data_IF_827498271604
#
_entry.id   IF_827498271604
#
_cell.length_a   1.000
_cell.length_b   1.000
_cell.length_c   1.000
_cell.angle_alpha   90.00
_cell.angle_beta   90.00
_cell.angle_gamma   90.00
#
_symmetry.space_group_name_H-M   'P 1'
#
loop_
_entity.id
_entity.type
_entity.pdbx_description
1 polymer ?
#
# COMPACT_ATOMS: atom_id res chain seq x y z
N UNK A 1 0.26 -33.52 16.48
CA UNK A 1 1.14 -31.90 17.42
C UNK A 1 -0.19 -30.93 18.02
N UNK A 2 -0.32 -30.79 18.56
CA UNK A 2 -1.86 -29.74 19.22
C UNK A 2 -1.32 -28.26 18.57
N UNK A 3 -0.62 -28.25 18.37
CA UNK A 3 0.50 -27.15 18.43
C UNK A 3 0.53 -26.63 17.22
N UNK A 4 0.55 -27.96 16.61
CA UNK A 4 0.42 -27.36 14.93
C UNK A 4 -0.78 -26.81 14.44
N UNK A 5 -1.93 -27.74 15.03
CA UNK A 5 -3.34 -26.98 14.63
C UNK A 5 -4.05 -26.16 15.41
N UNK A 6 -3.18 -25.42 16.23
CA UNK A 6 -3.58 -24.02 16.61
C UNK A 6 -2.86 -22.86 16.19
N UNK A 7 -1.84 -23.35 15.95
CA UNK A 7 -1.42 -21.94 14.71
C UNK A 7 -1.88 -22.29 13.46
N UNK A 8 -2.94 -23.26 12.71
CA UNK A 8 -3.25 -23.23 11.53
C UNK A 8 -4.37 -22.52 11.80
N UNK A 9 -5.71 -22.68 12.43
CA UNK A 9 -6.46 -22.51 13.27
C UNK A 9 -6.52 -20.90 13.28
N UNK A 10 -5.43 -20.14 14.32
CA UNK A 10 -5.44 -19.37 14.42
C UNK A 10 -5.25 -17.75 12.97
N UNK A 11 -3.86 -19.02 12.15
CA UNK A 11 -4.06 -18.51 10.65
C UNK A 11 -5.58 -18.27 10.09
N UNK A 12 -5.99 -19.44 9.94
CA UNK A 12 -7.30 -18.90 9.16
C UNK A 12 -8.47 -17.91 9.68
N UNK A 13 -8.46 -17.86 11.09
CA UNK A 13 -9.26 -16.77 11.57
C UNK A 13 -9.06 -15.74 11.00
N UNK A 14 -7.28 -15.20 10.86
CA UNK A 14 -7.15 -13.92 10.71
C UNK A 14 -7.26 -13.90 9.27
N UNK A 15 -7.37 -14.59 8.29
CA UNK A 15 -6.87 -14.47 7.10
C UNK A 15 -8.68 -14.35 6.91
N UNK A 16 -9.69 -14.81 7.76
CA UNK A 16 -11.19 -15.04 7.29
C UNK A 16 -11.33 -13.47 7.75
N UNK A 17 -11.04 -13.04 9.28
CA UNK A 17 -11.13 -11.53 9.35
C UNK A 17 -10.90 -10.43 8.33
N UNK A 18 -9.33 -10.59 8.02
CA UNK A 18 -8.93 -9.74 6.78
C UNK A 18 -10.14 -9.91 5.37
N UNK A 19 -9.87 -11.22 4.95
CA UNK A 19 -10.67 -11.04 4.11
C UNK A 19 -12.79 -10.40 4.23
N UNK A 20 -13.24 -10.23 5.51
CA UNK A 20 -14.04 -10.02 5.87
C UNK A 20 -14.56 -8.03 5.86
N UNK A 21 -13.29 -8.36 6.38
CA UNK A 21 -12.86 -6.32 6.06
C UNK A 21 -12.89 -5.62 4.83
N UNK A 22 -11.97 -6.73 3.96
CA UNK A 22 -11.64 -6.16 2.63
C UNK A 22 -13.16 -6.38 1.90
N UNK A 23 -14.01 -7.09 2.16
CA UNK A 23 -15.32 -7.30 1.12
C UNK A 23 -16.26 -6.86 1.69
N UNK A 24 -16.19 -6.28 2.78
CA UNK A 24 -17.14 -5.12 3.01
C UNK A 24 -16.84 -3.82 2.75
N UNK A 25 -15.80 -3.46 2.24
CA UNK A 25 -15.25 -2.06 1.43
C UNK A 25 -16.85 -2.12 0.24
N UNK A 26 -16.79 -0.80 -0.02
CA UNK A 26 -17.51 -0.40 -1.21
C UNK A 26 -16.47 1.25 -1.94
N UNK A 27 -16.43 0.87 -2.90
CA UNK A 27 -16.00 2.07 -4.00
C UNK A 27 -16.91 3.25 -4.03
N UNK A 28 -16.51 4.46 -3.67
CA UNK A 28 -16.80 5.47 -3.32
C UNK A 28 -15.85 6.29 -3.56
N UNK A 29 -15.98 7.24 -5.16
CA UNK A 29 -14.91 8.31 -5.62
C UNK A 29 -15.10 9.36 -4.96
N UNK A 30 -15.90 9.85 -3.98
CA UNK A 30 -16.19 10.66 -3.31
C UNK A 30 -15.63 10.96 -2.16
N UNK A 31 -14.91 9.53 -1.71
CA UNK A 31 -14.31 10.08 -0.58
C UNK A 31 -12.57 9.96 -0.80
N UNK A 32 -11.89 10.53 0.14
CA UNK A 32 -10.52 9.99 -0.35
C UNK A 32 -10.06 8.82 0.46
N UNK A 33 -9.25 8.41 -1.04
CA UNK A 33 -8.60 6.92 -1.32
C UNK A 33 -9.68 5.93 -2.15
N UNK A 34 -10.70 6.44 -2.40
CA UNK A 34 -11.92 6.15 -3.37
C UNK A 34 -12.50 4.58 -2.46
N UNK A 35 -12.16 4.13 -0.99
CA UNK A 35 -13.18 3.31 -0.61
C UNK A 35 -13.95 3.54 0.62
N UNK A 36 -14.78 3.40 1.17
CA UNK A 36 -15.48 3.48 2.26
C UNK A 36 -16.25 1.90 2.88
N UNK A 37 -16.13 1.87 4.27
CA UNK A 37 -16.78 0.91 4.67
C UNK A 37 -18.40 1.02 5.65
N UNK A 38 -19.48 0.87 5.34
CA UNK A 38 -20.91 0.76 6.56
C UNK A 38 -20.67 1.24 7.53
N UNK A 39 -21.04 1.46 8.01
CA UNK A 39 -20.87 2.03 9.57
C UNK A 39 -21.25 0.69 10.73
N UNK A 40 -19.86 0.71 11.01
CA UNK A 40 -19.30 -0.57 11.87
C UNK A 40 -18.60 -1.53 11.26
N UNK A 41 -18.26 -1.80 10.11
CA UNK A 41 -17.76 -2.36 9.23
C UNK A 41 -16.42 -2.34 8.67
N UNK A 42 -16.06 -1.30 9.58
CA UNK A 42 -14.29 -0.99 9.30
C UNK A 42 -13.65 -2.07 10.26
N UNK A 43 -14.30 -2.35 11.42
CA UNK A 43 -13.49 -3.57 12.65
C UNK A 43 -14.13 -4.70 12.67
N UNK A 44 -13.89 -5.88 12.91
CA UNK A 44 -14.29 -7.20 13.32
C UNK A 44 -13.02 -7.12 14.94
N UNK A 45 -14.54 -7.73 15.51
CA UNK A 45 -14.02 -8.54 17.20
C UNK A 45 -13.38 -7.32 17.84
N UNK A 46 -12.73 -6.02 18.03
CA UNK A 46 -12.03 -5.25 18.08
C UNK A 46 -10.45 -5.91 18.03
N UNK A 47 -10.06 -6.57 17.66
CA UNK A 47 -9.04 -7.13 17.05
C UNK A 47 -8.13 -6.27 15.74
N UNK A 48 -9.30 -6.08 14.43
CA UNK A 48 -8.97 -5.81 13.28
C UNK A 48 -9.83 -4.54 13.22
N UNK A 49 -8.97 -3.44 12.94
CA UNK A 49 -9.56 -2.37 12.35
C UNK A 49 -8.89 -1.88 10.80
N UNK A 50 -10.04 -1.11 10.04
CA UNK A 50 -9.20 -0.57 9.28
C UNK A 50 -8.43 0.97 9.57
N UNK A 51 -7.02 1.38 9.99
CA UNK A 51 -6.34 2.10 10.06
C UNK A 51 -6.44 3.37 8.59
N UNK A 52 -6.31 3.24 7.60
CA UNK A 52 -6.39 3.68 6.50
C UNK A 52 -6.56 3.23 4.64
N UNK A 53 -6.62 4.07 4.37
CA UNK A 53 -7.02 3.24 3.03
C UNK A 53 -5.80 4.51 1.51
N UNK A 54 -5.59 3.71 0.72
CA UNK A 54 -4.45 4.12 -0.23
C UNK A 54 -4.73 4.05 -1.68
N UNK A 55 -5.45 5.09 -2.45
CA UNK A 55 -5.64 4.74 -3.70
C UNK A 55 -4.13 5.42 -4.59
N UNK A 56 -3.58 4.71 -4.93
CA UNK A 56 -2.22 5.12 -5.72
C UNK A 56 -2.36 4.46 -7.29
N UNK A 57 -2.32 5.65 -7.91
CA UNK A 57 -2.20 5.40 -9.23
C UNK A 57 -0.52 5.82 -9.73
N UNK A 58 0.30 4.74 -10.46
CA UNK A 58 1.89 4.83 -10.99
C UNK A 58 1.87 4.82 -12.24
N UNK A 59 2.91 5.45 -12.65
CA UNK A 59 3.11 5.17 -13.95
C UNK A 59 5.19 4.92 -14.06
N UNK A 60 5.23 4.32 -14.96
CA UNK A 60 6.79 4.11 -14.96
C UNK A 60 7.27 4.13 -16.08
N UNK A 61 8.57 4.87 -16.64
CA UNK A 61 8.92 5.04 -17.78
C UNK A 61 10.44 4.62 -17.37
N UNK A 62 11.07 3.67 -18.30
CA UNK A 62 12.01 3.31 -18.39
C UNK A 62 12.85 2.86 -19.61
N UNK A 63 14.67 3.27 -19.45
CA UNK A 63 15.36 3.10 -20.73
C UNK A 63 16.45 2.73 -20.31
N UNK A 64 17.65 2.52 -21.09
CA UNK A 64 18.70 1.51 -20.13
C UNK A 64 19.39 3.01 -19.46
N UNK A 65 19.60 4.60 -19.42
CA UNK A 65 20.13 5.11 -18.59
C UNK A 65 19.32 5.96 -17.41
N UNK A 66 18.24 5.65 -17.85
CA UNK A 66 17.12 6.60 -16.88
C UNK A 66 15.26 5.40 -16.37
N UNK A 67 15.25 5.72 -15.10
CA UNK A 67 14.05 5.59 -14.81
C UNK A 67 13.08 6.86 -14.15
N UNK A 68 12.09 6.97 -14.66
CA UNK A 68 11.03 8.22 -14.22
C UNK A 68 9.76 7.29 -13.66
N UNK A 69 9.69 7.65 -12.78
CA UNK A 69 8.23 7.09 -11.87
C UNK A 69 7.32 8.14 -11.61
N UNK A 70 6.13 8.23 -12.18
CA UNK A 70 5.22 9.03 -11.94
C UNK A 70 3.41 8.49 -10.81
N UNK A 71 3.56 8.72 -9.27
CA UNK A 71 3.00 8.22 -8.44
C UNK A 71 1.72 9.88 -8.24
N UNK A 72 0.74 9.20 -8.06
CA UNK A 72 -0.67 10.21 -7.33
C UNK A 72 -1.54 9.33 -6.53
N UNK A 73 -1.18 9.68 -5.06
CA UNK A 73 -1.87 8.97 -4.08
C UNK A 73 -2.95 9.55 -3.28
N UNK A 74 -3.43 8.87 -3.30
CA UNK A 74 -4.84 9.66 -2.40
C UNK A 74 -5.40 8.67 -1.55
N UNK A 75 -5.41 9.47 -0.37
CA UNK A 75 -5.11 8.81 1.03
C UNK A 75 -5.81 9.37 2.18
N UNK A 76 -6.28 8.33 3.08
CA UNK A 76 -7.41 8.63 3.82
C UNK A 76 -6.97 8.02 5.42
N UNK A 77 -6.42 8.75 6.25
CA UNK A 77 -6.01 7.78 7.28
C UNK A 77 -7.22 8.17 8.77
N UNK A 78 -8.02 6.61 8.99
CA UNK A 78 -8.52 6.40 9.65
C UNK A 78 -8.46 6.87 11.37
N UNK A 79 -6.76 6.86 11.66
CA UNK A 79 -6.45 7.05 13.05
C UNK A 79 -6.53 8.60 13.50
N UNK A 80 -6.51 9.39 12.72
CA UNK A 80 -6.24 10.86 12.52
C UNK A 80 -7.48 11.89 11.92
N UNK A 81 -8.30 11.00 11.13
CA UNK A 81 -9.42 11.61 10.41
C UNK A 81 -8.75 12.42 9.17
N UNK A 82 -7.91 12.23 8.73
CA UNK A 82 -7.40 13.25 7.41
C UNK A 82 -6.87 12.84 6.28
N UNK A 83 -7.15 13.60 5.57
CA UNK A 83 -6.81 12.99 3.89
C UNK A 83 -5.88 13.67 3.47
N UNK A 84 -4.91 13.05 2.41
CA UNK A 84 -4.03 13.79 2.36
C UNK A 84 -3.95 13.26 0.69
N UNK A 85 -3.92 14.25 -0.49
CA UNK A 85 -3.33 14.12 -1.84
C UNK A 85 -1.86 13.94 -2.40
N UNK A 86 -1.40 13.46 -2.47
CA UNK A 86 0.27 13.52 -2.77
C UNK A 86 0.66 13.13 -4.36
N UNK A 87 1.42 14.22 -5.25
CA UNK A 87 2.12 13.53 -6.32
C UNK A 87 3.48 13.52 -6.15
N UNK A 88 3.73 12.51 -6.75
CA UNK A 88 5.16 11.85 -6.22
C UNK A 88 6.25 12.01 -7.56
N UNK A 89 7.32 12.43 -7.89
CA UNK A 89 8.01 12.29 -8.97
C UNK A 89 8.97 11.61 -8.35
N UNK A 90 9.70 10.29 -8.77
CA UNK A 90 10.89 9.47 -8.62
C UNK A 90 11.75 9.15 -9.92
N UNK A 91 13.20 10.02 -9.84
CA UNK A 91 13.68 9.82 -10.91
C UNK A 91 15.19 9.36 -10.78
N UNK A 92 15.65 8.40 -11.20
CA UNK A 92 16.56 7.76 -11.04
C UNK A 92 17.41 7.41 -12.19
N UNK A 93 18.99 8.30 -12.12
CA UNK A 93 20.26 8.11 -13.60
C UNK A 93 20.92 6.74 -13.28
N UNK A 94 19.97 6.18 -13.97
CA UNK A 94 20.96 4.70 -14.13
C UNK A 94 22.37 4.61 -14.75
N UNK A 95 22.10 5.43 -16.16
CA UNK A 95 23.73 5.63 -16.62
C UNK A 95 24.70 5.99 -15.81
N UNK A 96 24.37 7.17 -15.06
CA UNK A 96 25.59 7.86 -14.52
C UNK A 96 26.13 7.03 -12.87
N UNK A 97 25.15 6.92 -12.64
CA UNK A 97 25.44 5.42 -11.61
C UNK A 97 26.54 4.65 -11.64
N UNK A 98 25.79 3.77 -13.03
CA UNK A 98 27.14 2.48 -13.63
C UNK A 98 28.34 3.18 -14.01
N UNK A 99 28.49 4.74 -14.35
CA UNK A 99 29.80 5.37 -14.78
C UNK A 99 30.64 5.47 -13.77
N UNK A 100 29.65 6.06 -12.57
CA UNK A 100 30.42 6.14 -10.97
C UNK A 100 30.72 5.22 -10.39
N UNK A 101 30.18 3.87 -10.55
CA UNK A 101 30.85 2.90 -10.46
C UNK A 101 31.99 2.34 -10.85
N UNK A 102 31.79 2.05 -11.85
CA UNK A 102 33.36 1.46 -12.23
C UNK A 102 34.04 2.56 -12.60
N UNK A 103 34.23 3.80 -12.34
CA UNK A 103 35.13 4.81 -12.17
C UNK A 103 35.57 4.92 -10.80
N UNK A 104 35.08 3.76 -9.66
CA UNK A 104 35.68 3.60 -8.55
C UNK A 104 36.37 2.10 -8.33
N UNK A 105 36.49 1.26 -9.35
CA UNK A 105 36.93 0.00 -9.55
C UNK A 105 38.07 0.30 -10.20
N UNK A 106 38.13 1.42 -11.16
CA UNK A 106 39.26 1.44 -11.55
C UNK A 106 40.75 2.69 -11.12
N UNK A 107 40.26 3.15 -10.16
CA UNK A 107 40.90 3.75 -8.94
C UNK A 107 41.61 3.17 -7.83
#
# INVERSE_FOLDING_TARGET
DIFGKVIWFLQAEVKNAINCLVSSAVIDPDVKGGLRWPLGKESIDERFSIVGVWHTNYKAFRNEKLRLKLRHADRFDHRSSTGEVSNEVTFKLIGISASLEVSKICS
#
